data_IF_390856601861
#
_entry.id   IF_390856601861
#
_cell.length_a   1.000
_cell.length_b   1.000
_cell.length_c   1.000
_cell.angle_alpha   90.00
_cell.angle_beta   90.00
_cell.angle_gamma   90.00
#
_symmetry.space_group_name_H-M   'P 1'
#
loop_
_entity.id
_entity.type
_entity.pdbx_description
1 polymer ?
#
# COMPACT_ATOMS: atom_id res chain seq x y z
N UNK A 1 -38.00 0.92 -30.80
CA UNK A 1 -37.18 0.56 -32.00
C UNK A 1 -35.82 1.81 -31.17
N UNK A 2 -35.85 3.10 -30.79
CA UNK A 2 -34.42 3.57 -30.83
C UNK A 2 -33.88 3.03 -29.59
N UNK A 3 -34.22 2.78 -28.20
CA UNK A 3 -33.92 1.89 -27.25
C UNK A 3 -33.04 1.02 -27.95
N UNK A 4 -33.75 -0.19 -28.37
CA UNK A 4 -33.00 -1.37 -29.13
C UNK A 4 -31.77 -1.31 -29.76
N UNK A 5 -31.63 -0.55 -30.61
CA UNK A 5 -30.41 0.75 -31.29
C UNK A 5 -29.25 1.29 -30.20
N UNK A 6 -30.00 2.00 -29.52
CA UNK A 6 -28.95 2.39 -28.62
C UNK A 6 -28.13 1.37 -27.64
N UNK A 7 -29.40 0.44 -27.17
CA UNK A 7 -28.24 -0.38 -26.26
C UNK A 7 -27.58 -1.65 -27.09
N UNK A 8 -27.59 -1.65 -28.92
CA UNK A 8 -26.82 -2.38 -29.81
C UNK A 8 -25.82 -1.47 -30.03
N UNK A 9 -25.32 -0.20 -29.82
CA UNK A 9 -24.18 0.48 -30.14
C UNK A 9 -23.74 0.53 -29.13
N UNK A 10 -23.85 0.58 -27.59
CA UNK A 10 -23.70 0.60 -26.37
C UNK A 10 -22.55 -0.85 -26.20
N UNK A 11 -23.35 -2.04 -26.34
CA UNK A 11 -22.82 -2.89 -26.49
C UNK A 11 -22.14 -3.06 -27.56
N UNK A 12 -21.63 -2.82 -28.79
CA UNK A 12 -20.53 -2.69 -29.56
C UNK A 12 -19.09 -2.29 -29.40
N UNK A 13 -19.56 -0.65 -28.52
CA UNK A 13 -18.55 0.00 -27.92
C UNK A 13 -17.89 -0.62 -26.75
N UNK A 14 -18.78 -1.60 -26.03
CA UNK A 14 -18.23 -2.20 -24.87
C UNK A 14 -16.90 -3.17 -25.48
N UNK A 15 -17.42 -3.87 -26.62
CA UNK A 15 -17.01 -5.36 -26.97
C UNK A 15 -15.52 -4.46 -27.28
N UNK A 16 -15.61 -3.40 -28.30
CA UNK A 16 -14.45 -2.95 -29.10
C UNK A 16 -13.28 -2.69 -27.46
N UNK A 17 -14.10 -1.64 -26.57
CA UNK A 17 -13.32 -1.72 -25.39
C UNK A 17 -12.25 -2.51 -24.93
N UNK A 18 -13.23 -3.84 -24.81
CA UNK A 18 -12.69 -5.11 -24.12
C UNK A 18 -11.59 -5.50 -24.99
N UNK A 19 -11.83 -5.67 -25.98
CA UNK A 19 -10.67 -6.25 -27.50
C UNK A 19 -9.51 -5.31 -27.35
N UNK A 20 -9.71 -3.99 -26.95
CA UNK A 20 -8.69 -3.34 -27.10
C UNK A 20 -7.96 -2.79 -25.93
N UNK A 21 -8.34 -3.13 -24.49
CA UNK A 21 -7.53 -3.32 -23.38
C UNK A 21 -7.13 -5.12 -23.54
N UNK A 22 -7.96 -6.04 -23.94
CA UNK A 22 -6.94 -7.31 -23.97
C UNK A 22 -5.61 -7.25 -24.96
N UNK A 23 -5.39 -6.21 -25.95
CA UNK A 23 -5.07 -6.35 -26.58
C UNK A 23 -3.17 -4.95 -26.02
N UNK A 24 -3.68 -3.96 -25.96
CA UNK A 24 -3.13 -3.38 -24.86
C UNK A 24 -2.54 -4.52 -23.89
N UNK A 25 -2.89 -4.74 -22.81
CA UNK A 25 -2.34 -5.68 -22.06
C UNK A 25 -1.72 -6.83 -22.88
N UNK A 26 -1.94 -7.27 -23.42
CA UNK A 26 -1.00 -8.68 -24.33
C UNK A 26 -0.49 -8.12 -24.97
N UNK A 27 0.17 -6.61 -25.65
CA UNK A 27 1.41 -6.49 -26.18
C UNK A 27 2.73 -7.11 -25.99
N UNK A 28 2.91 -7.24 -24.78
CA UNK A 28 4.14 -7.53 -23.79
C UNK A 28 4.54 -9.16 -23.23
N UNK A 29 3.31 -10.19 -23.86
CA UNK A 29 3.03 -11.35 -23.16
C UNK A 29 4.50 -12.20 -23.22
N UNK A 30 4.90 -12.03 -24.64
CA UNK A 30 6.30 -12.49 -24.82
C UNK A 30 7.71 -11.66 -23.91
N UNK A 31 7.59 -10.77 -23.64
CA UNK A 31 8.57 -10.22 -22.97
C UNK A 31 9.78 -11.10 -22.15
N UNK A 32 8.82 -12.13 -21.17
CA UNK A 32 9.92 -13.05 -20.31
C UNK A 32 10.51 -14.06 -20.97
N UNK A 33 9.21 -14.73 -21.98
CA UNK A 33 9.54 -16.05 -23.51
C UNK A 33 11.00 -15.60 -23.91
N UNK A 34 10.69 -14.35 -24.84
CA UNK A 34 11.95 -13.85 -25.61
C UNK A 34 13.25 -13.71 -24.74
N UNK A 35 13.21 -13.79 -23.58
CA UNK A 35 14.61 -13.55 -22.69
C UNK A 35 14.75 -14.55 -22.12
N UNK A 36 14.11 -16.01 -22.16
CA UNK A 36 14.50 -17.42 -21.32
C UNK A 36 13.92 -17.44 -19.64
N UNK A 37 13.37 -16.31 -19.17
CA UNK A 37 13.43 -16.30 -17.88
C UNK A 37 12.24 -17.02 -17.38
N UNK A 38 11.97 -17.71 -16.25
CA UNK A 38 10.52 -18.25 -15.88
C UNK A 38 9.65 -17.36 -15.43
N UNK A 39 8.54 -17.64 -15.70
CA UNK A 39 7.42 -16.39 -15.21
C UNK A 39 5.90 -16.75 -14.86
N UNK A 40 5.33 -16.21 -14.15
CA UNK A 40 3.96 -16.29 -14.30
C UNK A 40 3.16 -15.98 -15.09
N UNK A 41 2.01 -16.44 -15.65
CA UNK A 41 1.08 -16.37 -16.75
C UNK A 41 0.34 -14.86 -15.86
N UNK A 42 0.09 -14.11 -16.85
CA UNK A 42 -0.84 -12.39 -16.56
C UNK A 42 -2.19 -12.80 -16.41
N UNK A 43 -2.56 -12.57 -15.17
CA UNK A 43 -3.63 -12.84 -14.62
C UNK A 43 -4.69 -12.14 -15.41
N UNK A 44 -5.59 -12.76 -16.10
CA UNK A 44 -6.82 -12.24 -17.14
C UNK A 44 -7.37 -10.73 -16.55
N UNK A 45 -7.73 -9.89 -17.25
CA UNK A 45 -8.54 -9.04 -16.46
C UNK A 45 -9.61 -9.06 -15.35
N UNK A 46 -10.34 -9.97 -16.37
CA UNK A 46 -11.99 -10.21 -15.49
C UNK A 46 -11.09 -10.89 -13.95
N UNK A 47 -10.14 -11.89 -14.61
CA UNK A 47 -9.31 -12.67 -13.43
C UNK A 47 -8.63 -11.91 -12.13
N UNK A 48 -8.17 -10.49 -12.41
CA UNK A 48 -7.97 -9.52 -11.77
C UNK A 48 -9.06 -8.25 -10.75
N UNK A 49 -9.81 -8.55 -11.75
CA UNK A 49 -10.89 -7.89 -11.18
C UNK A 49 -11.84 -8.57 -10.03
N UNK A 50 -11.76 -9.63 -10.06
CA UNK A 50 -12.28 -10.53 -9.01
C UNK A 50 -11.73 -10.48 -7.87
N UNK A 51 -10.56 -11.13 -8.28
CA UNK A 51 -9.09 -10.96 -6.93
C UNK A 51 -8.95 -9.64 -6.62
N UNK A 52 -9.23 -8.61 -7.08
CA UNK A 52 -9.02 -7.16 -6.39
C UNK A 52 -10.42 -7.06 -5.67
N UNK A 53 -11.79 -7.55 -6.34
CA UNK A 53 -12.58 -7.23 -5.61
C UNK A 53 -13.34 -8.01 -4.38
N UNK A 54 -12.36 -9.44 -3.78
CA UNK A 54 -13.04 -10.64 -3.40
C UNK A 54 -11.77 -11.32 -2.37
N UNK A 55 -10.42 -10.65 -3.07
CA UNK A 55 -9.20 -11.82 -2.24
C UNK A 55 -8.18 -10.67 -1.87
N UNK A 56 -8.07 -10.61 -0.48
CA UNK A 56 -6.71 -9.81 0.13
C UNK A 56 -5.67 -10.04 -0.58
N UNK A 57 -4.92 -9.19 -0.81
CA UNK A 57 -3.50 -8.97 -1.86
C UNK A 57 -2.38 -10.05 -1.22
N UNK A 58 -2.49 -10.33 -0.16
CA UNK A 58 -1.67 -11.20 0.85
C UNK A 58 -2.06 -12.72 0.39
N UNK A 59 -3.45 -12.98 0.45
CA UNK A 59 -3.43 -14.21 -0.51
C UNK A 59 -2.85 -13.87 -1.68
N UNK A 60 -2.87 -13.16 -2.34
CA UNK A 60 -2.64 -13.06 -3.95
C UNK A 60 -0.69 -13.41 -4.16
N UNK A 61 -0.80 -13.05 -3.18
CA UNK A 61 0.89 -12.60 -2.67
C UNK A 61 1.51 -14.56 -2.52
N UNK A 62 0.84 -14.77 -1.50
CA UNK A 62 0.79 -16.43 -0.93
C UNK A 62 0.72 -17.35 -2.31
N UNK A 63 -0.36 -17.28 -3.15
CA UNK A 63 -0.40 -18.19 -4.36
C UNK A 63 0.68 -18.51 -5.28
N UNK A 64 0.99 -16.49 -5.43
CA UNK A 64 2.33 -16.35 -6.10
C UNK A 64 3.49 -17.50 -5.64
N UNK A 65 3.84 -17.42 -4.24
CA UNK A 65 4.68 -17.78 -3.73
C UNK A 65 5.19 -19.21 -3.71
N UNK A 66 3.72 -19.94 -3.54
CA UNK A 66 3.43 -21.21 -3.34
C UNK A 66 3.66 -21.77 -5.33
N UNK A 67 3.85 -21.46 -6.37
CA UNK A 67 3.77 -21.68 -7.51
C UNK A 67 5.14 -22.36 -7.94
N UNK A 68 5.62 -23.85 -8.47
CA UNK A 68 6.83 -23.64 -9.40
C UNK A 68 7.55 -23.04 -10.19
N UNK A 69 7.59 -21.58 -10.15
CA UNK A 69 7.92 -20.69 -10.60
C UNK A 69 9.54 -20.53 -10.47
N UNK A 70 9.74 -20.83 -8.80
CA UNK A 70 11.51 -20.72 -8.08
C UNK A 70 11.33 -19.33 -7.80
N UNK A 71 12.40 -19.01 -6.69
CA UNK A 71 12.26 -17.93 -6.55
C UNK A 71 13.16 -16.37 -7.04
N UNK A 72 12.83 -16.61 -8.13
CA UNK A 72 13.68 -15.67 -9.20
C UNK A 72 12.26 -15.77 -10.77
N UNK A 73 11.29 -14.70 -10.73
CA UNK A 73 10.87 -15.16 -11.82
C UNK A 73 9.85 -13.68 -12.33
N UNK A 74 10.12 -13.86 -13.71
CA UNK A 74 9.13 -13.13 -14.16
C UNK A 74 7.30 -13.05 -13.93
N UNK A 75 7.04 -11.52 -13.46
CA UNK A 75 5.52 -11.12 -13.76
C UNK A 75 5.13 -10.53 -14.78
N UNK A 76 3.56 -9.97 -14.60
CA UNK A 76 3.57 -8.93 -15.37
C UNK A 76 2.38 -7.79 -14.19
N UNK A 77 2.50 -6.98 -14.19
CA UNK A 77 1.58 -5.98 -13.63
C UNK A 77 1.16 -5.40 -14.57
N UNK A 78 -0.01 -5.84 -15.31
CA UNK A 78 -1.41 -5.04 -16.25
C UNK A 78 -0.40 -4.57 -17.29
N UNK A 79 0.24 -5.33 -18.43
CA UNK A 79 1.11 -4.76 -19.75
C UNK A 79 2.34 -4.19 -19.44
N UNK A 80 2.75 -3.74 -18.00
CA UNK A 80 4.30 -3.72 -17.07
C UNK A 80 4.74 -5.18 -17.11
N UNK A 81 6.02 -5.42 -17.82
CA UNK A 81 6.96 -6.68 -17.50
C UNK A 81 7.87 -6.22 -15.85
N UNK A 82 6.89 -7.17 -14.69
CA UNK A 82 7.68 -7.18 -13.61
C UNK A 82 8.52 -8.18 -13.20
N UNK A 83 9.78 -8.01 -12.34
CA UNK A 83 10.27 -9.26 -11.97
C UNK A 83 10.09 -9.34 -10.33
N UNK A 84 9.90 -10.92 -9.60
CA UNK A 84 9.60 -10.63 -8.47
C UNK A 84 10.98 -11.64 -7.57
N UNK A 85 11.80 -11.03 -7.07
CA UNK A 85 12.89 -11.79 -6.71
C UNK A 85 12.77 -11.96 -5.00
N UNK A 86 12.80 -13.81 -4.67
CA UNK A 86 13.18 -13.67 -3.38
C UNK A 86 13.99 -14.69 -2.94
N UNK A 87 15.25 -14.25 -3.77
CA UNK A 87 16.58 -14.70 -3.20
C UNK A 87 16.97 -13.59 -2.24
N UNK A 88 17.63 -13.45 -0.89
CA UNK A 88 18.09 -12.95 -0.20
C UNK A 88 19.42 -12.37 -0.84
N UNK A 89 20.08 -12.86 -1.49
CA UNK A 89 21.29 -12.31 -1.98
C UNK A 89 21.63 -11.62 -2.85
N UNK A 90 20.53 -11.83 -3.90
CA UNK A 90 19.83 -11.06 -5.05
C UNK A 90 18.83 -9.88 -4.60
N UNK A 91 18.60 -9.88 -3.29
CA UNK A 91 17.69 -9.07 -2.54
C UNK A 91 18.64 -7.97 -2.01
N UNK A 92 20.03 -8.28 -1.27
CA UNK A 92 20.57 -7.60 -0.66
C UNK A 92 21.58 -6.63 -1.73
N UNK A 93 21.70 -7.53 -2.83
CA UNK A 93 22.45 -6.72 -4.24
C UNK A 93 21.62 -5.46 -5.12
N UNK A 94 20.24 -5.83 -5.38
CA UNK A 94 19.32 -4.56 -5.31
C UNK A 94 19.12 -3.35 -4.79
N UNK A 95 19.15 -4.30 -3.18
CA UNK A 95 18.86 -3.00 -2.00
C UNK A 95 19.53 -2.63 -0.93
N UNK A 96 20.54 -2.93 -1.55
CA UNK A 96 21.62 -2.61 -0.58
C UNK A 96 23.28 -1.75 -1.99
N UNK A 97 23.44 -3.10 -2.07
CA UNK A 97 25.00 -2.88 -2.90
C UNK A 97 25.15 -1.99 -4.40
N UNK A 98 23.74 -2.09 -5.12
CA UNK A 98 23.59 -1.11 -6.37
C UNK A 98 22.49 -0.39 -6.48
N UNK A 99 21.94 0.09 -5.09
CA UNK A 99 20.76 0.67 -4.86
C UNK A 99 20.67 2.13 -5.67
N UNK A 100 22.10 2.44 -6.20
CA UNK A 100 22.34 3.96 -6.88
C UNK A 100 21.69 3.15 -8.25
N UNK A 101 21.60 1.53 -8.87
CA UNK A 101 20.63 1.32 -9.70
C UNK A 101 19.56 1.36 -9.75
N UNK A 102 18.77 1.05 -8.90
CA UNK A 102 17.78 0.86 -8.09
C UNK A 102 16.72 2.06 -7.63
N UNK A 103 17.50 3.21 -7.74
CA UNK A 103 17.25 4.67 -6.88
C UNK A 103 15.45 4.45 -6.64
N UNK A 104 14.53 4.30 -7.86
CA UNK A 104 13.29 4.74 -7.89
C UNK A 104 12.46 3.45 -7.61
N UNK A 105 11.36 3.88 -6.84
CA UNK A 105 10.07 3.16 -6.20
C UNK A 105 9.14 3.08 -7.62
N UNK A 106 8.24 2.63 -7.03
CA UNK A 106 6.85 2.40 -7.91
C UNK A 106 6.12 4.11 -7.97
N UNK A 107 6.33 4.58 -9.43
CA UNK A 107 5.28 5.92 -9.24
C UNK A 107 4.20 5.76 -8.74
N UNK A 108 3.30 6.34 -8.03
CA UNK A 108 2.02 6.49 -7.57
C UNK A 108 1.80 7.63 -7.65
N UNK A 109 0.81 8.08 -8.41
CA UNK A 109 -0.04 9.51 -8.30
C UNK A 109 -1.33 9.65 -8.16
N UNK A 110 -1.31 10.02 -6.55
CA UNK A 110 -2.57 10.22 -5.69
C UNK A 110 -3.66 11.41 -6.31
N UNK A 111 -2.73 12.25 -7.11
CA UNK A 111 -3.56 13.42 -7.76
C UNK A 111 -3.53 14.60 -6.82
N UNK A 112 -2.77 14.15 -5.02
CA UNK A 112 -3.04 15.72 -4.10
C UNK A 112 -1.35 15.90 -4.37
N UNK A 113 -1.07 16.93 -4.49
CA UNK A 113 0.27 17.66 -4.74
C UNK A 113 1.00 17.80 -3.42
N UNK A 114 0.04 17.42 -2.06
CA UNK A 114 0.73 17.28 -0.87
C UNK A 114 1.54 15.93 -0.41
N UNK A 115 0.36 15.17 -0.77
CA UNK A 115 0.39 13.27 -1.09
C UNK A 115 1.47 13.38 -1.78
N UNK A 116 1.40 13.40 -2.96
CA UNK A 116 3.01 13.29 -3.60
C UNK A 116 3.80 13.81 -3.21
N UNK A 117 3.63 14.41 -2.35
CA UNK A 117 5.34 15.42 -1.71
C UNK A 117 5.84 14.42 -0.58
N UNK A 118 4.99 13.00 -0.17
CA UNK A 118 5.84 12.49 0.68
C UNK A 118 6.55 11.57 0.58
N UNK A 119 7.76 11.55 1.77
CA UNK A 119 8.97 10.78 1.33
C UNK A 119 9.14 9.38 1.33
N UNK A 120 7.83 8.48 1.01
CA UNK A 120 7.48 7.45 0.63
C UNK A 120 7.06 7.47 -1.13
N UNK A 121 6.77 8.47 -1.29
CA UNK A 121 6.74 8.88 -2.78
C UNK A 121 7.39 9.51 -3.89
N UNK A 122 7.73 10.41 -3.33
CA UNK A 122 8.74 11.17 -3.88
C UNK A 122 10.13 10.27 -4.54
N UNK A 123 10.66 10.94 -5.89
CA UNK A 123 11.83 9.62 -6.26
C UNK A 123 12.68 10.93 -6.29
N UNK A 124 13.95 10.63 -6.62
CA UNK A 124 15.40 10.49 -7.35
C UNK A 124 15.85 11.80 -6.06
N UNK A 125 16.64 13.19 -6.00
CA UNK A 125 17.19 13.76 -5.65
C UNK A 125 15.95 14.51 -4.23
N UNK A 126 14.77 14.93 -4.46
CA UNK A 126 13.65 15.29 -4.24
C UNK A 126 13.82 14.41 -2.39
N UNK A 127 13.73 13.06 -2.60
CA UNK A 127 13.67 11.94 -1.78
C UNK A 127 14.76 12.07 -0.75
N UNK A 128 16.10 12.15 -1.41
CA UNK A 128 17.09 11.77 -0.97
C UNK A 128 17.11 12.92 -0.16
N UNK A 129 16.98 14.48 -0.56
CA UNK A 129 16.76 15.38 0.22
C UNK A 129 15.88 15.38 1.16
N UNK A 130 14.71 15.39 0.95
CA UNK A 130 13.61 15.57 2.45
C UNK A 130 13.74 13.99 3.04
N UNK A 131 14.64 13.27 2.54
CA UNK A 131 15.02 12.01 3.65
C UNK A 131 16.36 12.17 4.69
N UNK A 132 17.22 12.92 4.01
CA UNK A 132 18.15 13.29 4.50
C UNK A 132 18.04 14.57 5.80
N UNK A 133 16.88 15.16 5.73
CA UNK A 133 16.17 16.24 6.46
C UNK A 133 15.51 15.04 7.37
N UNK A 134 14.72 14.21 7.47
CA UNK A 134 14.11 13.52 8.31
C UNK A 134 14.58 12.57 9.36
N UNK A 135 15.39 11.89 9.02
CA UNK A 135 16.70 10.81 9.37
C UNK A 135 17.11 11.39 10.68
N UNK A 136 17.57 12.69 10.96
CA UNK A 136 17.85 13.23 12.48
C UNK A 136 16.75 12.83 13.63
N UNK A 137 15.33 12.67 12.93
CA UNK A 137 14.53 12.62 13.88
C UNK A 137 14.35 11.58 14.78
N UNK A 138 14.83 10.01 13.93
CA UNK A 138 14.76 8.83 14.27
C UNK A 138 15.71 8.35 14.97
N UNK A 139 16.96 9.29 15.31
CA UNK A 139 18.38 8.38 16.06
C UNK A 139 17.95 8.04 17.59
N UNK A 140 18.84 6.95 18.00
CA UNK A 140 18.42 6.34 19.14
C UNK A 140 18.37 7.18 20.27
N UNK A 141 18.92 8.54 20.17
CA UNK A 141 18.67 9.75 21.37
C UNK A 141 17.41 9.88 21.30
N UNK A 142 16.88 10.58 20.02
CA UNK A 142 15.70 10.62 20.07
C UNK A 142 14.48 9.77 20.10
N UNK A 143 14.63 8.54 19.84
CA UNK A 143 13.50 7.53 20.12
C UNK A 143 13.47 6.96 21.86
N UNK A 144 14.81 7.35 22.41
CA UNK A 144 14.79 7.68 23.81
C UNK A 144 14.09 8.43 24.80
N UNK A 145 13.57 9.76 23.58
CA UNK A 145 13.16 10.61 24.23
C UNK A 145 11.76 10.49 24.17
N UNK A 146 11.20 9.38 22.79
CA UNK A 146 9.76 9.38 22.38
C UNK A 146 9.60 8.37 23.52
N UNK A 147 10.07 7.32 24.18
CA UNK A 147 9.78 6.21 25.02
C UNK A 147 9.06 6.44 26.19
N UNK A 148 9.37 7.69 26.71
CA UNK A 148 8.34 8.58 27.91
C UNK A 148 7.41 8.79 27.11
N UNK A 149 7.09 9.38 26.21
CA UNK A 149 5.62 9.89 25.87
C UNK A 149 4.84 8.00 25.42
N UNK A 150 5.45 7.48 24.89
CA UNK A 150 5.01 5.73 24.65
C UNK A 150 4.55 5.18 25.45
N UNK A 151 5.16 5.20 27.01
CA UNK A 151 4.73 5.08 28.30
C UNK A 151 3.66 5.67 28.71
N UNK A 152 3.84 6.92 28.71
CA UNK A 152 2.28 8.01 29.12
C UNK A 152 0.86 7.59 28.36
N UNK A 153 1.22 7.26 26.62
CA UNK A 153 0.30 7.12 25.90
C UNK A 153 -0.55 5.30 26.39
N UNK A 154 0.35 4.44 26.99
CA UNK A 154 0.70 3.28 27.35
C UNK A 154 -0.78 3.04 28.39
N UNK A 155 -0.75 4.12 29.31
CA UNK A 155 -1.61 3.95 30.36
C UNK A 155 -2.98 3.80 30.03
N UNK A 156 -3.16 4.54 29.03
CA UNK A 156 -4.41 4.64 28.87
C UNK A 156 -5.56 3.75 27.60
N UNK A 157 -4.27 2.64 27.38
CA UNK A 157 -4.55 1.09 27.02
C UNK A 157 -5.04 0.62 28.09
N UNK A 158 -3.80 0.50 29.19
CA UNK A 158 -4.10 0.17 30.44
C UNK A 158 -5.77 0.20 30.76
N UNK A 159 -6.04 1.61 31.54
CA UNK A 159 -7.27 2.29 31.59
C UNK A 159 -9.12 1.33 30.84
N UNK A 160 -8.39 1.29 29.34
CA UNK A 160 -9.44 0.81 28.63
C UNK A 160 -9.27 -0.93 28.81
N UNK A 161 -8.59 -1.59 28.67
CA UNK A 161 -8.29 -3.02 28.93
C UNK A 161 -8.92 -3.13 30.50
N UNK A 162 -8.85 -2.64 31.54
CA UNK A 162 -9.86 -2.50 32.76
C UNK A 162 -10.80 -2.82 32.57
N UNK A 163 -11.69 -1.28 32.11
CA UNK A 163 -13.05 -1.27 31.94
C UNK A 163 -13.75 -1.91 30.81
N UNK A 164 -13.10 -2.75 29.74
CA UNK A 164 -13.82 -3.73 29.54
C UNK A 164 -13.55 -5.40 30.38
N UNK A 165 -12.73 -5.23 30.98
CA UNK A 165 -12.52 -6.37 31.86
C UNK A 165 -13.74 -5.99 32.41
N UNK A 166 -14.23 -5.61 33.10
CA UNK A 166 -15.14 -4.93 34.31
C UNK A 166 -16.13 -5.40 33.52
N UNK A 167 -16.70 -4.59 32.72
CA UNK A 167 -17.87 -5.03 31.67
C UNK A 167 -18.06 -6.36 31.35
N UNK A 168 -17.10 -7.51 31.41
CA UNK A 168 -17.26 -9.10 30.79
C UNK A 168 -17.21 -8.45 29.10
N UNK A 169 -16.55 -7.40 28.72
CA UNK A 169 -16.75 -7.50 26.89
C UNK A 169 -15.37 -7.91 26.47
N UNK A 170 -15.44 -7.94 24.92
CA UNK A 170 -14.20 -8.48 24.27
C UNK A 170 -14.07 -7.00 24.31
N UNK A 171 -12.42 -7.33 23.68
CA UNK A 171 -11.48 -5.84 23.29
C UNK A 171 -11.04 -6.14 22.13
N UNK A 172 -11.72 -4.99 20.95
CA UNK A 172 -11.20 -4.94 19.75
C UNK A 172 -9.71 -4.25 19.62
N UNK A 173 -8.43 -5.07 19.69
CA UNK A 173 -7.39 -4.74 19.68
C UNK A 173 -7.27 -3.91 18.18
N UNK A 174 -7.85 -3.94 17.27
CA UNK A 174 -7.75 -3.01 16.10
C UNK A 174 -7.63 -1.37 16.30
N UNK A 175 -9.10 -1.28 17.09
CA UNK A 175 -9.45 -0.27 17.26
C UNK A 175 -8.17 0.55 18.37
N UNK A 176 -8.55 -0.74 19.41
CA UNK A 176 -7.30 0.05 20.83
C UNK A 176 -6.22 0.63 20.30
N UNK A 177 -5.36 -0.39 19.65
CA UNK A 177 -3.87 0.17 19.45
C UNK A 177 -4.18 0.92 18.44
N UNK A 178 -4.90 1.26 17.83
CA UNK A 178 -5.23 2.09 16.42
C UNK A 178 -5.32 3.46 17.23
N UNK A 179 -6.03 3.80 18.14
CA UNK A 179 -6.30 4.75 19.03
C UNK A 179 -4.85 5.45 20.07
N UNK A 180 -4.36 3.99 20.66
CA UNK A 180 -3.00 4.12 21.13
C UNK A 180 -1.76 4.62 19.80
N UNK A 181 -1.50 4.36 18.93
CA UNK A 181 -1.06 4.60 18.23
C UNK A 181 -0.91 6.63 17.46
N UNK A 182 -2.41 6.34 17.48
CA UNK A 182 -3.15 7.90 17.26
C UNK A 182 -1.93 8.68 18.09
N UNK A 183 -2.49 8.80 19.38
CA UNK A 183 -2.51 9.37 20.43
C UNK A 183 -0.41 9.37 20.46
N UNK A 184 0.18 8.59 20.49
CA UNK A 184 1.33 8.52 20.44
C UNK A 184 1.77 9.31 19.24
N UNK A 185 1.16 9.32 18.24
CA UNK A 185 2.07 9.90 16.85
C UNK A 185 1.32 11.49 17.25
N UNK A 186 0.49 11.79 17.29
CA UNK A 186 0.04 13.07 17.99
C UNK A 186 0.89 14.03 19.34
N UNK A 187 1.06 13.28 20.40
CA UNK A 187 2.19 13.66 21.05
C UNK A 187 3.54 13.77 20.57
N UNK A 188 4.35 12.94 20.04
CA UNK A 188 5.44 12.69 19.57
C UNK A 188 5.41 13.72 18.60
N UNK A 189 5.24 13.71 17.02
CA UNK A 189 5.27 14.38 16.28
C UNK A 189 4.74 16.02 16.36
N UNK A 190 3.45 16.17 17.41
CA UNK A 190 2.91 17.37 17.08
C UNK A 190 2.92 17.92 18.50
N UNK A 191 3.49 17.32 19.42
CA UNK A 191 2.83 17.72 20.46
C UNK A 191 2.06 17.84 21.03
N UNK A 192 1.08 17.59 20.39
CA UNK A 192 -0.85 17.22 21.04
C UNK A 192 -0.79 16.41 21.67
N UNK A 193 -2.04 16.51 22.94
CA UNK A 193 -2.19 15.26 23.34
C UNK A 193 -3.71 15.10 23.18
N UNK A 194 -4.12 14.12 22.34
CA UNK A 194 -5.27 13.40 22.24
C UNK A 194 -5.46 12.24 22.88
N UNK A 195 -6.77 12.08 23.43
CA UNK A 195 -7.12 11.06 24.13
C UNK A 195 -8.32 10.03 23.27
N UNK A 196 -7.39 9.53 21.98
CA UNK A 196 -8.48 8.67 20.75
C UNK A 196 -9.47 7.59 20.96
N UNK A 197 -9.00 6.87 22.73
CA UNK A 197 -9.92 6.16 22.86
C UNK A 197 -11.23 7.02 23.63
N UNK A 198 -10.86 7.65 24.10
CA UNK A 198 -12.02 8.84 24.79
C UNK A 198 -13.07 9.70 24.13
N UNK A 199 -12.42 9.89 23.21
CA UNK A 199 -12.39 11.22 21.87
C UNK A 199 -12.38 10.91 20.86
N UNK A 200 -13.37 9.87 20.19
CA UNK A 200 -13.25 9.16 18.68
C UNK A 200 -13.62 10.19 17.97
N UNK A 201 -14.35 11.13 18.37
CA UNK A 201 -15.06 12.09 17.33
C UNK A 201 -13.80 13.25 17.06
N UNK A 202 -12.86 12.66 18.00
CA UNK A 202 -11.74 13.92 17.98
C UNK A 202 -11.12 14.25 16.04
N UNK A 203 -11.22 15.78 15.88
CA UNK A 203 -11.25 16.59 14.64
C UNK A 203 -10.05 15.89 14.25
N UNK A 204 -8.64 15.55 14.72
CA UNK A 204 -7.43 15.00 14.10
C UNK A 204 -7.89 13.16 14.16
N UNK A 205 -8.35 12.77 14.81
CA UNK A 205 -8.75 11.58 14.73
C UNK A 205 -9.57 10.91 13.54
N UNK A 206 -10.74 11.74 13.09
CA UNK A 206 -11.37 11.86 12.08
C UNK A 206 -10.30 11.80 10.71
N UNK A 207 -9.55 13.45 10.73
CA UNK A 207 -8.86 13.69 9.49
C UNK A 207 -7.82 12.76 9.16
N UNK A 208 -7.33 12.16 9.78
CA UNK A 208 -6.48 10.94 9.46
C UNK A 208 -7.11 9.87 9.06
N UNK A 209 -8.23 9.23 9.90
CA UNK A 209 -9.06 8.09 9.65
C UNK A 209 -9.40 8.92 7.91
N UNK A 210 -9.94 9.58 7.99
CA UNK A 210 -10.45 9.67 6.29
C UNK A 210 -9.24 10.07 5.14
N UNK A 211 -8.31 10.25 5.61
CA UNK A 211 -7.22 10.59 4.65
C UNK A 211 -6.48 8.84 4.48
N UNK A 212 -6.41 7.76 5.28
CA UNK A 212 -6.06 6.53 5.03
C UNK A 212 -7.46 5.90 4.45
N UNK A 213 -8.48 6.53 4.44
CA UNK A 213 -9.64 5.47 3.52
C UNK A 213 -9.61 5.80 2.00
N UNK A 214 -9.36 7.36 2.36
CA UNK A 214 -9.19 8.22 1.15
C UNK A 214 -7.83 7.25 0.21
N UNK A 215 -7.03 6.68 0.24
CA UNK A 215 -5.55 5.96 0.30
C UNK A 215 -6.29 5.22 -0.67
N UNK A 216 -7.06 5.04 -1.65
CA UNK A 216 -7.82 3.67 -2.17
C UNK A 216 -7.04 2.84 -3.33
N UNK A 217 -6.66 1.74 -2.74
CA UNK A 217 -5.81 0.88 -4.20
C UNK A 217 -6.74 0.90 -5.85
N UNK A 218 -7.17 1.63 -5.93
CA UNK A 218 -8.52 1.62 -7.24
C UNK A 218 -8.01 2.56 -8.01
N UNK A 219 -7.53 3.67 -7.52
CA UNK A 219 -6.99 5.43 -7.78
C UNK A 219 -5.44 5.08 -8.35
N UNK A 220 -4.84 4.08 -7.69
CA UNK A 220 -3.06 3.60 -7.41
C UNK A 220 -3.03 2.98 -8.83
N UNK A 221 -4.13 2.14 -9.66
CA UNK A 221 -3.95 1.20 -10.24
C UNK A 221 -4.17 1.88 -11.78
N UNK A 222 -4.75 3.22 -12.12
CA UNK A 222 -5.25 3.98 -12.72
C UNK A 222 -4.29 4.75 -13.45
N UNK A 223 -3.01 4.86 -12.29
CA UNK A 223 -2.27 6.01 -13.12
C UNK A 223 -0.72 5.73 -13.30
#
# INVERSE_FOLDING_TARGET
MLETVTFTWILAGVIVVFAFIKWYLGRNDDYWQKRGVPFAPRISFIGLMFKLAFNDITELLKDMANKPFGKVFGSFEGSLPTVVVAEPDLLRDILVKDFHIFPYRRPMMTGDPVADSMVSLMIGEDWKRVRTIITPAFTSKRMRQMSSIIDECSKSVVEVCEEYCEKGKPVDFKSTFGAFTMDVIAKSAFGTQINSHKDPQNEFVRKVRESFLNFTIPRMMLS
#
